data_IF_483124230614
#
_entry.id   IF_483124230614
#
_cell.length_a   1.000
_cell.length_b   1.000
_cell.length_c   1.000
_cell.angle_alpha   90.00
_cell.angle_beta   90.00
_cell.angle_gamma   90.00
#
_symmetry.space_group_name_H-M   'P 1'
#
loop_
_entity.id
_entity.type
_entity.pdbx_description
1 polymer ?
#
# COMPACT_ATOMS: atom_id res chain seq x y z
N UNK A 1 7.86 9.41 -20.49
CA UNK A 1 8.17 8.65 -19.37
C UNK A 1 9.51 8.32 -19.66
N UNK A 2 10.31 8.65 -18.35
CA UNK A 2 11.58 8.35 -18.44
C UNK A 2 11.61 6.97 -17.87
N UNK A 3 12.73 6.51 -18.67
CA UNK A 3 12.76 5.21 -18.05
C UNK A 3 13.50 4.82 -16.97
N UNK A 4 12.80 4.20 -15.97
CA UNK A 4 13.67 4.19 -14.71
C UNK A 4 14.87 3.14 -14.62
N UNK A 5 16.10 4.11 -15.89
CA UNK A 5 17.50 3.14 -15.34
C UNK A 5 17.67 3.06 -13.81
N UNK A 6 17.93 2.11 -13.69
CA UNK A 6 18.44 1.79 -11.90
C UNK A 6 19.79 2.19 -11.99
N UNK A 7 20.31 3.61 -11.66
CA UNK A 7 21.41 3.85 -11.60
C UNK A 7 22.25 3.47 -10.61
N UNK A 8 23.30 2.73 -10.47
CA UNK A 8 24.14 2.54 -9.36
C UNK A 8 24.03 4.20 -8.30
N UNK A 9 23.52 4.63 -7.62
CA UNK A 9 23.63 5.61 -6.87
C UNK A 9 24.62 5.53 -6.06
N UNK A 10 25.78 6.22 -6.08
CA UNK A 10 27.06 6.31 -5.13
C UNK A 10 26.16 7.01 -4.24
N UNK A 11 26.45 6.22 -2.74
CA UNK A 11 25.77 6.83 -1.82
C UNK A 11 25.56 7.97 -1.52
N UNK A 12 24.43 8.68 -1.55
CA UNK A 12 24.55 10.57 -1.07
C UNK A 12 24.58 10.89 0.24
N UNK A 13 24.90 9.79 1.06
CA UNK A 13 25.05 10.22 2.50
C UNK A 13 25.98 11.29 2.78
N UNK A 14 27.46 11.54 2.34
CA UNK A 14 28.30 12.61 2.55
C UNK A 14 27.70 13.96 2.35
N UNK A 15 26.90 14.20 1.17
CA UNK A 15 26.21 15.50 1.01
C UNK A 15 24.91 15.51 2.06
N UNK A 16 24.82 15.02 2.62
CA UNK A 16 23.21 15.02 2.99
C UNK A 16 23.98 15.06 4.83
N UNK A 17 24.82 14.76 5.26
CA UNK A 17 25.71 14.60 6.58
C UNK A 17 26.00 16.56 6.45
N UNK A 18 26.19 17.07 5.21
CA UNK A 18 26.92 18.55 4.92
C UNK A 18 25.56 19.18 5.09
N UNK A 19 24.70 19.04 4.70
CA UNK A 19 23.66 19.64 4.89
C UNK A 19 22.85 19.35 6.17
N UNK A 20 22.97 18.35 6.71
CA UNK A 20 22.50 18.64 8.22
C UNK A 20 23.51 19.13 9.32
N UNK A 21 24.56 19.06 8.76
CA UNK A 21 25.74 20.06 9.93
C UNK A 21 25.14 21.37 9.93
N UNK A 22 24.70 22.00 9.06
CA UNK A 22 24.19 23.53 8.96
C UNK A 22 22.48 23.84 9.41
N UNK A 23 21.83 22.36 9.98
CA UNK A 23 20.66 22.79 9.84
C UNK A 23 20.47 22.64 12.00
N UNK A 24 19.99 23.50 12.40
CA UNK A 24 19.53 23.56 13.79
C UNK A 24 18.88 22.24 14.01
N UNK A 25 18.74 21.70 15.31
CA UNK A 25 17.63 20.35 15.64
C UNK A 25 16.32 21.25 15.42
N UNK A 26 15.09 20.73 15.24
CA UNK A 26 13.52 21.32 15.19
C UNK A 26 13.54 21.74 16.52
N UNK A 27 12.54 22.93 16.30
CA UNK A 27 11.75 23.43 17.30
C UNK A 27 10.35 23.51 16.92
N UNK A 28 9.17 22.74 18.18
CA UNK A 28 7.95 22.87 17.53
C UNK A 28 7.61 24.27 18.25
N UNK A 29 6.04 25.17 17.67
CA UNK A 29 5.53 25.93 18.14
C UNK A 29 4.60 25.46 19.75
N UNK A 30 4.44 26.45 20.50
CA UNK A 30 3.43 26.21 21.36
C UNK A 30 2.19 25.49 20.85
N UNK A 31 1.52 24.59 21.42
CA UNK A 31 1.71 24.25 22.93
C UNK A 31 2.96 22.92 22.63
N UNK A 32 3.69 22.65 22.22
CA UNK A 32 4.61 21.48 21.86
C UNK A 32 5.94 21.61 22.06
N UNK A 33 6.19 23.26 22.52
CA UNK A 33 7.63 23.47 22.69
C UNK A 33 8.23 23.23 23.41
N UNK A 34 7.92 22.52 24.33
CA UNK A 34 8.40 21.67 25.63
C UNK A 34 8.38 20.06 24.84
N UNK A 35 8.16 19.44 24.16
CA UNK A 35 8.72 17.91 23.85
C UNK A 35 10.29 18.00 23.41
N UNK A 36 11.10 17.02 24.07
CA UNK A 36 11.97 16.97 23.54
C UNK A 36 11.90 16.07 21.93
N UNK A 37 12.62 17.10 21.35
CA UNK A 37 12.85 16.36 19.87
C UNK A 37 13.60 16.01 19.32
N UNK A 38 13.02 14.84 18.04
CA UNK A 38 13.48 13.49 17.91
C UNK A 38 14.85 13.98 17.41
N UNK A 39 15.58 13.36 17.28
CA UNK A 39 17.41 13.49 17.13
C UNK A 39 17.55 13.77 15.50
N UNK A 40 16.57 13.14 15.06
CA UNK A 40 16.75 12.61 13.59
C UNK A 40 15.86 14.06 13.03
N UNK A 41 14.95 15.45 13.70
CA UNK A 41 14.15 15.94 13.28
C UNK A 41 15.01 17.78 13.07
N UNK A 42 15.16 18.25 12.11
CA UNK A 42 16.18 19.59 11.75
C UNK A 42 14.86 20.37 11.54
N UNK A 43 15.69 21.92 11.55
CA UNK A 43 15.29 22.97 10.98
C UNK A 43 15.96 22.88 9.86
N UNK A 44 15.41 23.52 8.55
CA UNK A 44 15.62 23.95 7.29
C UNK A 44 17.06 24.70 7.74
N UNK A 45 18.27 24.93 6.99
CA UNK A 45 19.27 25.87 7.53
C UNK A 45 18.85 27.66 7.48
N UNK A 46 19.45 28.44 7.93
CA UNK A 46 18.98 30.45 8.52
C UNK A 46 19.77 30.66 7.36
N UNK A 47 20.60 30.16 6.72
CA UNK A 47 21.66 30.42 5.32
C UNK A 47 21.78 30.14 4.28
N UNK A 48 20.53 29.48 3.50
CA UNK A 48 20.77 28.71 2.46
C UNK A 48 22.08 29.01 1.21
N UNK A 49 22.09 30.30 1.18
CA UNK A 49 22.99 30.52 0.43
C UNK A 49 24.63 29.80 0.62
N UNK A 50 24.75 30.26 2.30
CA UNK A 50 25.89 29.96 2.51
C UNK A 50 25.73 28.09 2.58
N UNK A 51 25.24 27.63 2.89
CA UNK A 51 25.01 26.02 2.80
C UNK A 51 25.35 25.83 1.17
N UNK A 52 25.15 26.31 0.42
CA UNK A 52 24.83 26.33 -1.37
C UNK A 52 26.24 26.15 -1.51
N UNK A 53 26.97 27.38 -1.37
CA UNK A 53 28.19 27.77 -1.29
C UNK A 53 29.57 26.56 -0.47
N UNK A 54 29.10 26.26 0.54
CA UNK A 54 29.84 25.13 1.10
C UNK A 54 29.31 23.39 0.00
N UNK A 55 28.71 23.35 0.13
CA UNK A 55 28.19 22.04 -0.67
C UNK A 55 28.59 22.29 -2.15
N UNK A 56 28.92 23.35 -2.80
CA UNK A 56 29.53 23.75 -4.24
C UNK A 56 31.25 23.08 -4.20
N UNK A 57 31.55 23.93 -2.87
CA UNK A 57 33.23 23.99 -2.53
C UNK A 57 33.71 22.58 -2.45
N UNK A 58 32.42 21.46 -1.78
CA UNK A 58 33.04 20.46 -1.30
C UNK A 58 32.72 19.03 -1.81
N UNK A 59 31.72 19.10 -2.42
CA UNK A 59 31.44 17.81 -3.43
C UNK A 59 31.21 18.30 -4.93
N UNK A 60 31.89 17.22 -5.69
CA UNK A 60 31.84 17.15 -7.21
C UNK A 60 30.37 17.44 -7.38
N UNK A 61 30.04 18.41 -8.86
CA UNK A 61 28.88 18.46 -9.38
C UNK A 61 28.09 17.26 -9.42
N UNK A 62 28.67 16.05 -10.00
CA UNK A 62 27.81 14.50 -10.37
C UNK A 62 26.89 14.25 -8.76
N UNK A 63 28.07 14.36 -7.86
CA UNK A 63 27.59 13.81 -6.44
C UNK A 63 26.00 14.86 -5.72
N UNK A 64 26.44 16.68 -6.24
CA UNK A 64 25.40 17.17 -5.75
C UNK A 64 23.81 16.86 -6.40
N UNK A 65 24.08 17.06 -8.03
CA UNK A 65 23.09 16.34 -8.61
C UNK A 65 22.89 15.08 -8.42
N UNK A 66 23.26 14.09 -8.15
CA UNK A 66 22.60 12.20 -7.57
C UNK A 66 22.01 12.66 -6.26
N UNK A 67 22.55 13.32 -5.28
CA UNK A 67 21.96 13.81 -3.85
C UNK A 67 20.71 14.41 -4.31
N UNK A 68 20.02 15.05 -5.30
CA UNK A 68 19.27 16.04 -5.15
C UNK A 68 19.19 17.49 -4.21
N UNK A 69 20.24 17.47 -3.48
CA UNK A 69 20.36 19.00 -3.02
C UNK A 69 20.32 19.53 -3.42
N UNK A 70 20.80 19.62 -4.78
CA UNK A 70 21.64 20.58 -5.93
C UNK A 70 20.64 20.15 -6.97
N UNK A 71 19.74 21.17 -7.38
CA UNK A 71 19.26 20.81 -9.19
C UNK A 71 19.78 22.03 -10.22
N UNK A 72 19.89 21.50 -11.41
CA UNK A 72 19.93 22.31 -12.80
C UNK A 72 19.21 23.24 -12.98
N UNK A 73 18.81 24.61 -13.01
CA UNK A 73 18.00 25.38 -13.51
C UNK A 73 18.90 26.04 -14.45
N UNK A 74 18.29 26.04 -15.89
CA UNK A 74 18.67 27.35 -16.72
C UNK A 74 20.49 27.54 -17.09
N UNK A 75 21.14 25.80 -17.08
CA UNK A 75 22.49 25.34 -16.85
C UNK A 75 23.28 25.64 -15.73
N UNK A 76 22.56 26.28 -14.84
CA UNK A 76 23.24 26.88 -13.57
C UNK A 76 22.97 25.80 -12.34
N UNK A 77 23.31 25.47 -11.38
CA UNK A 77 23.47 24.59 -10.33
C UNK A 77 23.07 25.92 -8.97
N UNK A 78 21.96 25.16 -8.14
CA UNK A 78 21.20 25.94 -7.51
C UNK A 78 20.65 24.95 -6.61
N UNK A 79 20.33 25.14 -5.12
CA UNK A 79 20.19 24.60 -4.26
C UNK A 79 18.60 23.89 -4.56
N UNK A 80 18.36 23.21 -4.38
CA UNK A 80 16.98 22.32 -4.17
C UNK A 80 16.14 23.35 -3.36
N UNK A 81 14.98 23.49 -4.30
CA UNK A 81 13.44 25.07 -2.92
C UNK A 81 13.27 24.18 -1.81
N UNK A 82 13.66 23.03 -1.84
CA UNK A 82 13.00 22.54 -0.13
C UNK A 82 13.43 22.54 0.71
N UNK A 83 15.00 23.15 0.46
CA UNK A 83 16.40 23.37 1.47
C UNK A 83 16.28 24.71 1.83
N UNK A 84 15.76 25.58 0.53
CA UNK A 84 16.12 27.07 0.74
C UNK A 84 14.83 27.91 1.80
N UNK A 85 13.91 26.96 2.21
CA UNK A 85 12.57 27.58 3.21
C UNK A 85 12.83 27.66 4.51
N UNK A 86 13.51 28.22 5.37
CA UNK A 86 13.85 28.49 6.64
C UNK A 86 13.27 28.11 7.51
N UNK A 87 11.64 27.91 7.33
CA UNK A 87 10.29 28.06 8.05
C UNK A 87 10.27 26.22 7.86
N UNK A 88 10.72 25.37 6.97
CA UNK A 88 10.85 23.80 6.90
C UNK A 88 11.43 23.02 7.57
N UNK A 89 10.63 21.79 8.08
CA UNK A 89 11.47 20.87 8.63
C UNK A 89 12.17 20.08 8.08
N UNK A 90 13.43 19.59 8.14
CA UNK A 90 14.32 18.12 7.52
C UNK A 90 14.38 16.90 8.71
N UNK A 91 14.00 16.11 7.64
CA UNK A 91 14.11 14.38 9.05
C UNK A 91 14.95 13.91 8.01
N UNK A 92 15.70 13.64 8.48
CA UNK A 92 17.22 12.15 8.51
C UNK A 92 16.55 10.83 8.36
N UNK A 93 16.56 10.53 7.05
CA UNK A 93 16.21 8.68 6.98
C UNK A 93 17.07 7.90 7.06
N UNK A 94 17.44 7.40 8.40
CA UNK A 94 18.92 6.39 8.46
C UNK A 94 18.73 4.52 8.79
N UNK A 95 19.26 4.35 8.07
CA UNK A 95 18.61 2.73 8.07
C UNK A 95 19.77 1.86 9.56
N UNK A 96 19.75 2.43 10.11
CA UNK A 96 20.65 2.51 11.74
C UNK A 96 20.65 3.77 12.13
N UNK A 97 21.00 3.94 13.59
CA UNK A 97 20.69 4.84 15.02
C UNK A 97 21.87 5.50 14.32
N UNK A 98 23.29 5.50 14.18
CA UNK A 98 24.53 6.20 14.08
C UNK A 98 24.79 6.12 12.39
N UNK A 99 23.92 5.89 11.88
CA UNK A 99 24.55 5.36 10.14
C UNK A 99 24.16 6.26 9.55
N UNK A 100 24.70 7.12 8.69
CA UNK A 100 24.62 7.55 7.82
C UNK A 100 23.30 7.84 7.13
N UNK A 101 22.49 9.57 6.76
CA UNK A 101 21.59 9.31 6.28
C UNK A 101 21.35 9.04 4.83
N UNK A 102 20.46 8.15 4.80
CA UNK A 102 20.26 7.82 3.22
C UNK A 102 19.32 8.31 2.23
N UNK A 103 18.45 9.21 3.03
CA UNK A 103 17.84 10.26 2.14
C UNK A 103 17.55 11.27 3.38
N UNK A 104 16.98 12.59 2.16
CA UNK A 104 16.38 13.81 3.41
C UNK A 104 15.28 13.80 2.94
N UNK A 105 13.86 13.75 4.25
CA UNK A 105 12.46 14.38 4.18
C UNK A 105 12.50 15.18 4.52
N UNK A 106 11.38 16.15 3.12
CA UNK A 106 10.95 17.22 3.73
C UNK A 106 9.62 17.56 3.35
N UNK A 107 8.63 19.02 3.05
CA UNK A 107 7.28 18.65 2.81
C UNK A 107 6.94 18.06 1.40
N UNK A 108 8.04 18.18 0.68
CA UNK A 108 8.13 17.91 -1.20
C UNK A 108 8.05 16.60 -1.37
N UNK A 109 8.43 15.65 -0.36
CA UNK A 109 9.22 14.71 0.23
C UNK A 109 10.43 14.20 0.17
N UNK A 110 10.75 13.50 -0.36
CA UNK A 110 12.22 12.69 -0.86
C UNK A 110 13.24 13.43 -1.70
N UNK A 111 14.49 14.16 -0.93
CA UNK A 111 15.09 15.48 -1.54
C UNK A 111 16.29 14.46 -2.87
N UNK A 112 16.29 12.90 -2.61
CA UNK A 112 16.98 12.31 -3.73
C UNK A 112 15.79 12.19 -5.23
N UNK A 113 14.31 12.55 -4.92
CA UNK A 113 13.30 11.85 -5.99
C UNK A 113 13.47 10.31 -6.08
N UNK A 114 14.42 9.76 -5.38
CA UNK A 114 14.21 8.40 -5.70
C UNK A 114 13.20 7.38 -5.04
N UNK A 115 12.64 7.80 -3.86
CA UNK A 115 11.65 6.75 -3.42
C UNK A 115 10.57 7.81 -2.98
N UNK A 116 8.98 7.20 -2.33
CA UNK A 116 7.81 7.89 -2.10
C UNK A 116 8.74 7.74 -0.40
N UNK A 117 7.58 9.14 -0.14
CA UNK A 117 8.67 9.21 1.34
C UNK A 117 7.40 7.93 2.18
N UNK A 118 6.47 7.51 2.10
CA UNK A 118 5.89 6.15 2.26
C UNK A 118 6.28 5.01 2.15
N UNK A 119 7.35 4.59 0.98
CA UNK A 119 8.13 3.34 0.99
C UNK A 119 9.44 4.08 1.52
N UNK A 120 9.84 5.43 1.65
CA UNK A 120 11.28 5.74 2.33
C UNK A 120 11.21 5.21 3.94
N UNK A 121 10.31 5.23 4.13
CA UNK A 121 9.84 5.15 6.02
C UNK A 121 10.35 3.64 5.92
N UNK A 122 10.19 2.88 4.95
CA UNK A 122 10.96 1.35 5.27
C UNK A 122 11.89 1.34 5.63
N UNK A 123 12.94 2.32 5.46
CA UNK A 123 14.19 2.55 5.17
C UNK A 123 14.66 2.50 6.34
N UNK A 124 13.94 3.39 7.36
CA UNK A 124 14.02 4.38 8.57
C UNK A 124 14.41 3.33 9.65
N UNK A 125 15.14 3.49 10.29
CA UNK A 125 15.22 2.55 11.86
C UNK A 125 14.12 3.28 12.96
N UNK A 126 14.61 4.67 13.08
CA UNK A 126 13.19 5.15 14.04
C UNK A 126 11.84 4.18 13.78
N UNK A 127 11.40 4.63 12.22
CA UNK A 127 10.22 3.91 11.80
C UNK A 127 9.95 2.49 12.14
N UNK A 128 10.83 1.97 11.74
CA UNK A 128 10.68 0.37 11.72
C UNK A 128 10.72 0.02 13.55
N UNK A 129 11.41 0.72 14.13
CA UNK A 129 11.26 0.48 15.82
C UNK A 129 10.24 0.53 16.34
N UNK A 130 10.20 2.05 16.04
CA UNK A 130 8.41 2.73 16.33
C UNK A 130 7.08 1.44 15.87
N UNK A 131 7.45 1.05 14.48
CA UNK A 131 6.18 0.12 14.04
C UNK A 131 5.63 -1.07 15.05
N UNK A 132 6.68 -1.51 15.57
CA UNK A 132 7.12 -2.81 16.47
C UNK A 132 5.90 -2.85 17.74
N UNK A 133 5.76 -1.82 18.63
CA UNK A 133 4.70 -1.44 19.61
C UNK A 133 3.67 -1.42 19.10
N UNK A 134 3.09 -0.75 17.86
CA UNK A 134 1.99 -0.03 17.58
C UNK A 134 1.42 -1.70 16.18
N UNK A 135 1.63 -2.49 16.42
CA UNK A 135 0.98 -3.45 15.80
C UNK A 135 1.72 -3.37 14.19
N UNK A 136 2.90 -2.81 13.78
CA UNK A 136 2.96 -2.56 12.43
C UNK A 136 2.44 -1.46 11.56
N UNK A 137 1.49 -0.90 12.70
CA UNK A 137 0.87 0.35 11.73
C UNK A 137 2.12 1.65 11.76
N UNK A 138 1.71 2.13 10.44
CA UNK A 138 2.52 3.42 9.58
C UNK A 138 1.99 4.83 9.56
N UNK A 139 1.73 5.89 10.43
CA UNK A 139 1.28 6.68 10.46
C UNK A 139 0.99 7.61 9.00
N UNK A 140 0.34 8.25 8.39
CA UNK A 140 0.75 9.41 6.86
C UNK A 140 -0.02 10.26 7.81
N UNK A 141 1.09 11.74 7.92
CA UNK A 141 0.30 12.82 8.07
C UNK A 141 0.63 13.78 6.75
N UNK A 142 -0.19 14.83 6.87
CA UNK A 142 0.12 15.83 5.65
C UNK A 142 0.75 17.10 5.48
N UNK A 143 1.60 17.55 6.80
CA UNK A 143 2.45 18.04 6.98
C UNK A 143 3.23 17.78 7.65
N UNK A 144 4.69 18.67 7.68
CA UNK A 144 5.52 18.07 8.30
C UNK A 144 6.00 18.29 10.07
N UNK A 145 5.38 19.36 10.06
CA UNK A 145 5.13 19.95 11.41
C UNK A 145 4.41 18.73 12.14
N UNK A 146 3.59 17.88 12.14
CA UNK A 146 2.50 16.83 12.57
C UNK A 146 3.59 15.78 12.36
N UNK A 147 4.47 15.78 11.61
CA UNK A 147 5.60 14.28 11.18
C UNK A 147 6.22 14.61 12.51
N UNK A 148 7.31 16.04 12.37
CA UNK A 148 7.99 15.99 13.39
C UNK A 148 7.16 15.90 14.89
N UNK A 149 6.46 16.32 15.50
CA UNK A 149 5.50 16.58 16.11
C UNK A 149 5.13 14.91 16.64
N UNK A 150 4.72 13.66 15.99
CA UNK A 150 4.55 12.42 15.91
C UNK A 150 5.82 11.41 16.31
N UNK A 151 6.97 11.75 15.90
CA UNK A 151 7.83 11.49 15.55
C UNK A 151 8.44 11.07 17.09
N UNK A 152 8.75 12.86 17.48
CA UNK A 152 9.20 12.99 18.37
C UNK A 152 8.35 12.69 19.84
N UNK A 153 6.86 12.09 20.03
CA UNK A 153 6.66 11.34 20.38
C UNK A 153 6.50 10.00 20.68
N UNK A 154 7.49 9.28 19.17
CA UNK A 154 7.94 8.14 19.39
C UNK A 154 6.73 7.71 19.12
N UNK A 155 6.38 7.87 17.85
CA UNK A 155 4.84 7.10 16.65
C UNK A 155 5.47 6.63 15.59
N UNK A 156 5.47 5.58 14.90
CA UNK A 156 6.22 5.40 13.56
C UNK A 156 5.03 5.86 12.35
N UNK A 157 5.65 7.51 12.25
CA UNK A 157 4.82 8.43 11.33
C UNK A 157 6.12 8.83 9.95
N UNK A 158 5.26 9.05 8.82
CA UNK A 158 5.81 9.41 7.67
C UNK A 158 5.31 10.54 7.38
N UNK A 159 5.63 11.58 6.24
CA UNK A 159 4.68 12.16 5.22
C UNK A 159 3.87 11.61 4.27
N UNK A 160 2.64 12.37 3.72
CA UNK A 160 1.85 11.24 2.77
C UNK A 160 1.58 12.06 1.06
N UNK A 161 3.41 12.90 1.37
CA UNK A 161 2.98 13.72 -0.14
C UNK A 161 3.14 12.74 -1.05
N UNK A 162 2.57 13.11 -1.87
CA UNK A 162 2.69 12.13 -3.84
C UNK A 162 1.87 10.89 -3.22
N UNK A 163 1.05 10.56 -2.33
CA UNK A 163 0.58 9.14 -2.09
C UNK A 163 -0.41 8.99 -3.59
N UNK A 164 -1.44 10.75 -3.82
CA UNK A 164 -2.20 10.36 -4.71
C UNK A 164 -1.61 10.34 -6.53
N UNK A 165 -0.42 10.62 -6.25
CA UNK A 165 0.28 10.15 -7.55
C UNK A 165 1.09 9.00 -8.13
N UNK A 166 0.74 7.98 -7.05
CA UNK A 166 1.34 6.61 -7.02
C UNK A 166 0.90 6.13 -8.46
N UNK A 167 2.01 5.58 -9.27
CA UNK A 167 1.45 4.65 -10.21
C UNK A 167 1.50 3.43 -9.59
N UNK A 168 1.18 2.56 -10.71
CA UNK A 168 0.82 1.09 -10.37
C UNK A 168 1.61 0.57 -9.73
N UNK A 169 3.64 0.82 -10.60
CA UNK A 169 4.05 0.52 -10.12
C UNK A 169 4.92 1.06 -8.74
N UNK A 170 4.41 2.09 -8.00
CA UNK A 170 5.14 2.27 -6.60
C UNK A 170 3.33 1.49 -5.90
N UNK A 171 2.59 1.63 -6.27
CA UNK A 171 1.57 0.56 -5.69
C UNK A 171 2.03 -0.57 -5.22
N UNK A 172 2.50 -1.37 -6.28
CA UNK A 172 3.08 -2.44 -6.39
C UNK A 172 4.21 -2.56 -5.43
N UNK A 173 4.58 -1.88 -5.39
CA UNK A 173 6.21 -1.42 -4.71
C UNK A 173 5.46 -1.79 -2.90
N UNK A 174 4.73 -0.35 -2.57
CA UNK A 174 3.77 -0.73 -1.69
C UNK A 174 3.72 -1.67 -1.15
N UNK A 175 2.82 -2.74 -1.85
CA UNK A 175 1.83 -3.81 -1.11
C UNK A 175 3.10 -4.56 -1.11
N UNK A 176 4.17 -4.98 -1.76
CA UNK A 176 5.16 -5.83 -1.37
C UNK A 176 5.87 -5.23 0.04
N UNK A 177 6.40 -4.04 0.06
CA UNK A 177 6.45 -3.65 1.60
C UNK A 177 5.46 -3.92 2.80
N UNK A 178 4.25 -3.92 2.26
CA UNK A 178 3.17 -4.30 3.42
C UNK A 178 2.74 -5.71 3.60
N UNK A 179 3.63 -6.33 3.08
CA UNK A 179 3.29 -7.84 2.87
C UNK A 179 1.66 -8.52 2.31
N UNK A 180 1.21 -7.17 1.49
CA UNK A 180 0.25 -7.46 0.69
C UNK A 180 0.23 -8.15 -0.25
N UNK A 181 0.30 -9.69 0.46
CA UNK A 181 1.17 -10.08 -0.63
C UNK A 181 0.11 -10.44 -1.79
N UNK A 182 0.89 -10.79 -3.03
CA UNK A 182 -0.04 -11.27 -4.82
C UNK A 182 0.24 -12.24 -4.32
N UNK A 183 0.45 -12.92 -3.78
CA UNK A 183 0.52 -14.59 -3.19
C UNK A 183 -0.81 -15.27 -4.04
N UNK A 184 -2.42 -14.97 -3.97
CA UNK A 184 -3.04 -14.52 -4.89
C UNK A 184 -3.23 -14.30 -6.01
N UNK A 185 -2.85 -13.51 -6.58
CA UNK A 185 -2.85 -12.58 -7.68
C UNK A 185 -1.22 -13.63 -8.81
N UNK A 186 -0.13 -13.87 -8.27
CA UNK A 186 0.98 -14.29 -8.64
C UNK A 186 -0.14 -16.06 -8.64
N UNK A 187 -0.72 -16.67 -7.97
CA UNK A 187 -1.11 -17.71 -8.20
C UNK A 187 -2.69 -17.66 -9.41
N UNK A 188 -3.28 -16.49 -9.12
CA UNK A 188 -3.52 -16.50 -10.18
C UNK A 188 -3.08 -16.25 -11.98
N UNK A 189 -1.97 -15.36 -11.73
CA UNK A 189 -1.15 -15.17 -12.91
C UNK A 189 -0.50 -16.35 -13.36
N UNK A 190 0.35 -17.15 -12.39
CA UNK A 190 1.04 -18.08 -12.81
C UNK A 190 -0.01 -19.08 -13.60
N UNK A 191 -1.45 -19.86 -12.39
CA UNK A 191 -2.09 -20.43 -13.16
C UNK A 191 -2.28 -19.86 -14.51
N UNK A 192 -2.54 -19.24 -14.75
CA UNK A 192 -3.01 -19.03 -16.61
C UNK A 192 -1.98 -18.74 -17.32
N UNK A 193 -0.17 -18.56 -16.55
CA UNK A 193 0.82 -19.25 -17.96
C UNK A 193 1.10 -20.19 -17.77
N UNK A 194 1.20 -21.65 -16.57
CA UNK A 194 1.19 -22.72 -16.93
C UNK A 194 0.38 -23.29 -17.81
N UNK A 195 -0.80 -22.87 -17.95
CA UNK A 195 -1.62 -23.12 -18.91
C UNK A 195 -1.30 -23.00 -20.39
N UNK A 196 0.19 -22.62 -20.98
CA UNK A 196 0.07 -22.11 -22.38
C UNK A 196 1.34 -23.16 -22.67
N UNK A 197 1.87 -23.87 -22.23
CA UNK A 197 3.28 -24.61 -22.51
C UNK A 197 3.33 -26.05 -22.64
N UNK A 198 2.31 -26.74 -22.06
CA UNK A 198 1.94 -28.66 -21.69
C UNK A 198 1.25 -28.77 -23.58
N UNK A 199 1.12 -28.20 -24.14
CA UNK A 199 0.78 -28.42 -25.44
C UNK A 199 1.82 -29.35 -26.53
N UNK A 200 3.29 -29.09 -26.43
CA UNK A 200 4.58 -29.67 -27.13
C UNK A 200 4.99 -30.87 -26.52
N UNK A 201 5.07 -32.23 -27.30
CA UNK A 201 6.18 -32.75 -26.92
C UNK A 201 6.32 -33.77 -26.22
N UNK A 202 5.27 -34.85 -25.77
CA UNK A 202 5.61 -36.33 -25.50
C UNK A 202 6.84 -36.88 -26.85
N UNK A 203 7.69 -36.84 -26.37
CA UNK A 203 8.89 -37.60 -27.23
C UNK A 203 9.37 -38.83 -25.98
N UNK A 204 8.51 -39.92 -26.30
CA UNK A 204 8.93 -40.76 -25.12
C UNK A 204 10.48 -41.41 -25.65
N UNK A 205 11.56 -41.09 -24.47
CA UNK A 205 12.64 -42.37 -24.71
C UNK A 205 12.79 -42.20 -23.28
N UNK A 206 13.07 -43.31 -22.29
CA UNK A 206 12.99 -43.71 -21.22
C UNK A 206 14.58 -43.77 -20.83
N UNK A 207 14.49 -44.93 -19.83
CA UNK A 207 15.93 -45.88 -19.11
C UNK A 207 16.87 -45.68 -18.72
N UNK A 208 16.63 -45.97 -17.15
CA UNK A 208 17.80 -46.34 -16.18
C UNK A 208 18.38 -45.42 -15.46
N UNK A 209 18.96 -45.85 -14.20
CA UNK A 209 18.99 -46.49 -13.43
C UNK A 209 20.11 -45.89 -12.41
N UNK A 210 19.70 -46.82 -10.81
CA UNK A 210 20.95 -46.95 -9.86
C UNK A 210 21.33 -45.66 -9.17
N UNK A 211 21.81 -44.87 -8.24
CA UNK A 211 22.11 -45.52 -6.66
C UNK A 211 23.36 -44.74 -6.05
N UNK A 212 23.52 -44.86 -5.08
CA UNK A 212 24.35 -44.87 -3.80
C UNK A 212 24.00 -42.76 -3.55
N UNK A 213 24.05 -43.16 -2.18
CA UNK A 213 24.74 -42.86 -0.88
C UNK A 213 25.94 -42.81 -0.65
N UNK A 214 25.51 -41.89 0.56
CA UNK A 214 26.93 -41.06 1.93
C UNK A 214 26.87 -40.25 1.97
N UNK A 215 27.23 -39.15 2.97
CA UNK A 215 28.38 -39.45 3.75
C UNK A 215 27.84 -38.56 5.13
N UNK A 216 28.04 -38.92 6.41
CA UNK A 216 27.98 -38.39 7.43
C UNK A 216 28.56 -37.23 8.00
N UNK A 217 28.58 -36.22 9.07
CA UNK A 217 29.26 -35.75 10.03
C UNK A 217 29.74 -34.30 9.46
N UNK A 218 29.67 -33.49 10.35
CA UNK A 218 30.64 -33.01 11.74
C UNK A 218 29.38 -32.43 12.95
N UNK A 219 30.11 -32.82 14.30
CA UNK A 219 29.44 -32.77 15.55
C UNK A 219 30.29 -31.54 15.78
N UNK A 220 29.68 -30.97 16.94
CA UNK A 220 30.15 -30.75 18.49
C UNK A 220 31.15 -28.61 18.51
N UNK A 221 29.67 -28.28 19.47
CA UNK A 221 30.51 -27.24 20.09
C UNK A 221 29.00 -27.14 21.19
N UNK A 222 28.89 -28.13 21.85
CA UNK A 222 29.40 -27.53 23.54
C UNK A 222 28.59 -26.85 24.37
N UNK A 223 27.30 -26.60 24.81
CA UNK A 223 26.85 -26.32 26.56
C UNK A 223 27.39 -24.93 26.91
N UNK A 224 25.91 -24.31 27.47
CA UNK A 224 26.05 -23.60 28.40
C UNK A 224 26.66 -22.66 29.30
N UNK A 225 26.05 -21.84 30.39
CA UNK A 225 24.55 -21.93 30.77
C UNK A 225 24.00 -21.07 30.65
N UNK A 226 22.32 -21.23 31.14
CA UNK A 226 21.40 -20.78 31.90
C UNK A 226 21.55 -20.66 33.26
N UNK A 227 21.28 -19.31 33.63
CA UNK A 227 19.46 -19.35 34.15
C UNK A 227 19.09 -17.44 34.85
N UNK A 228 17.72 -17.86 34.66
CA UNK A 228 16.77 -17.41 35.55
C UNK A 228 15.26 -17.31 35.27
N UNK A 229 14.87 -18.12 35.67
CA UNK A 229 13.27 -18.47 35.92
C UNK A 229 12.21 -17.84 36.71
N UNK A 230 11.38 -16.44 35.66
CA UNK A 230 10.45 -15.88 36.52
C UNK A 230 9.32 -16.32 36.25
N UNK A 231 8.77 -17.22 36.62
CA UNK A 231 7.08 -17.95 36.59
C UNK A 231 6.42 -16.71 36.10
N UNK A 232 5.72 -16.79 35.22
CA UNK A 232 4.67 -15.70 34.09
C UNK A 232 3.39 -17.33 34.03
N UNK A 233 2.48 -18.08 34.68
CA UNK A 233 1.49 -18.88 34.16
C UNK A 233 0.49 -17.29 33.27
N UNK A 234 0.99 -17.17 32.36
CA UNK A 234 -0.39 -17.09 31.53
C UNK A 234 -0.53 -17.56 30.52
N UNK A 235 -1.96 -18.43 30.78
CA UNK A 235 -2.91 -19.58 29.68
C UNK A 235 -2.22 -18.73 28.20
N UNK A 236 -1.79 -19.69 27.80
CA UNK A 236 -2.04 -19.47 25.89
C UNK A 236 -2.87 -19.92 24.98
N UNK A 237 -3.96 -19.56 25.17
CA UNK A 237 -5.11 -20.56 24.41
C UNK A 237 -4.38 -20.10 22.70
N UNK A 238 -3.84 -21.16 21.88
CA UNK A 238 -3.89 -21.62 20.59
C UNK A 238 -2.19 -22.65 20.41
N UNK A 239 -2.28 -23.70 20.79
CA UNK A 239 -1.11 -24.49 20.46
C UNK A 239 -1.85 -25.28 20.01
N UNK A 240 -1.46 -26.24 18.92
CA UNK A 240 -2.36 -26.87 17.65
C UNK A 240 -1.50 -28.06 18.17
N UNK A 241 -2.08 -29.53 17.90
CA UNK A 241 -1.45 -30.64 18.14
C UNK A 241 -0.08 -30.95 17.75
N UNK A 242 0.49 -30.38 16.95
CA UNK A 242 1.80 -29.89 16.38
C UNK A 242 2.75 -29.71 17.06
N UNK A 243 2.66 -28.65 18.03
CA UNK A 243 3.60 -28.21 18.41
C UNK A 243 4.21 -26.85 17.72
N UNK A 244 3.50 -26.45 16.54
CA UNK A 244 3.91 -25.36 15.83
C UNK A 244 3.02 -24.08 15.85
N UNK A 245 3.26 -23.32 17.02
CA UNK A 245 2.53 -22.15 16.53
C UNK A 245 2.93 -21.21 15.64
N UNK A 246 2.40 -21.11 14.82
CA UNK A 246 1.62 -20.68 13.91
C UNK A 246 1.73 -18.82 14.16
N UNK A 247 2.75 -18.69 14.28
CA UNK A 247 3.15 -16.60 14.45
C UNK A 247 2.51 -16.36 12.78
N UNK A 248 0.94 -16.17 13.10
CA UNK A 248 0.24 -15.57 12.14
C UNK A 248 0.88 -14.25 12.03
N UNK A 249 1.71 -13.89 10.83
CA UNK A 249 2.39 -12.65 10.69
C UNK A 249 1.48 -11.54 10.54
N UNK A 250 1.77 -10.55 11.41
CA UNK A 250 0.98 -8.92 11.79
C UNK A 250 1.29 -8.41 10.22
N UNK A 251 0.49 -8.03 9.79
CA UNK A 251 0.47 -7.05 8.23
C UNK A 251 1.22 -5.90 8.55
N UNK A 252 1.96 -4.93 8.18
CA UNK A 252 1.69 -3.57 8.23
C UNK A 252 0.51 -3.15 7.86
N UNK A 253 0.20 -1.96 8.67
CA UNK A 253 -1.20 -1.46 8.34
C UNK A 253 -1.12 0.36 8.27
N UNK A 254 -1.41 0.93 6.79
CA UNK A 254 -0.87 2.04 6.49
C UNK A 254 -2.34 2.70 7.29
N UNK A 255 -2.17 3.88 7.90
CA UNK A 255 -2.93 4.64 9.01
C UNK A 255 -3.28 6.37 8.24
N UNK A 256 -3.82 6.74 7.90
CA UNK A 256 -4.39 8.11 7.37
C UNK A 256 -4.81 9.41 8.52
N UNK A 257 -3.68 10.10 8.84
CA UNK A 257 -3.63 10.75 10.17
C UNK A 257 -4.58 12.15 9.52
N UNK A 258 -6.42 12.04 10.02
CA UNK A 258 -7.37 12.47 9.82
C UNK A 258 -8.15 13.88 10.86
N UNK A 259 -7.19 14.42 11.30
CA UNK A 259 -6.98 15.61 12.40
C UNK A 259 -5.39 16.39 12.36
N UNK A 260 -5.05 17.38 13.01
CA UNK A 260 -3.96 18.08 12.88
C UNK A 260 -3.20 18.19 14.44
N UNK A 261 -2.73 17.09 15.29
CA UNK A 261 -1.90 17.12 15.95
C UNK A 261 -1.27 18.56 16.57
N UNK A 262 -0.85 19.13 15.43
CA UNK A 262 0.21 20.46 16.27
C UNK A 262 -1.36 21.30 16.35
N UNK A 263 -1.60 21.51 15.86
CA UNK A 263 -2.80 22.69 15.87
C UNK A 263 -4.28 22.29 17.18
N UNK A 264 -3.83 20.86 17.26
CA UNK A 264 -5.15 20.26 18.15
C UNK A 264 -6.50 20.09 17.99
N UNK A 265 -6.31 20.34 16.76
CA UNK A 265 -8.23 20.49 15.17
C UNK A 265 -8.25 19.26 15.28
N UNK A 266 -9.33 19.35 15.09
CA UNK A 266 -10.46 17.85 14.50
C UNK A 266 -10.67 18.32 13.01
N UNK A 267 -9.81 19.36 12.41
CA UNK A 267 -9.93 19.45 11.12
C UNK A 267 -9.05 18.28 10.63
N UNK A 268 -9.97 17.82 9.57
CA UNK A 268 -9.72 16.56 8.68
C UNK A 268 -8.56 17.86 6.84
N UNK A 269 -7.04 17.26 6.95
CA UNK A 269 -6.11 17.69 6.19
C UNK A 269 -7.73 17.08 4.83
N UNK A 270 -7.38 18.27 3.89
CA UNK A 270 -7.80 18.18 2.50
C UNK A 270 -7.56 16.85 1.77
N UNK A 271 -6.25 16.68 1.68
CA UNK A 271 -5.59 15.67 1.57
C UNK A 271 -6.00 14.23 1.58
N UNK A 272 -6.43 14.01 2.50
CA UNK A 272 -7.02 12.71 3.52
C UNK A 272 -7.70 12.31 2.63
N UNK A 273 -9.48 12.99 2.32
CA UNK A 273 -10.35 13.04 1.31
C UNK A 273 -10.12 12.54 -0.01
N UNK A 274 -8.70 12.92 -0.60
CA UNK A 274 -8.30 13.32 -2.07
C UNK A 274 -7.72 11.46 -1.96
N UNK A 275 -7.30 11.25 -1.03
CA UNK A 275 -5.84 10.09 -0.96
C UNK A 275 -7.16 8.77 -0.79
N UNK A 276 -8.26 9.05 0.17
CA UNK A 276 -9.24 8.09 0.11
C UNK A 276 -9.68 7.72 -1.16
N UNK A 277 -10.06 8.75 -1.30
CA UNK A 277 -11.22 8.63 -3.00
C UNK A 277 -9.70 7.99 -4.09
N UNK A 278 -8.77 8.19 -4.27
CA UNK A 278 -7.76 7.70 -5.08
C UNK A 278 -7.36 6.18 -4.53
N UNK A 279 -7.38 5.65 -3.42
CA UNK A 279 -6.83 4.70 -2.78
C UNK A 279 -8.18 3.72 -3.61
N UNK A 280 -9.57 4.08 -3.24
CA UNK A 280 -10.78 3.23 -3.46
C UNK A 280 -11.13 3.34 -5.23
N UNK A 281 -10.70 4.08 -5.92
CA UNK A 281 -10.66 4.19 -7.59
C UNK A 281 -9.21 2.75 -7.54
N UNK A 282 -8.35 3.14 -7.15
CA UNK A 282 -6.99 2.01 -7.27
C UNK A 282 -7.56 1.01 -7.15
N UNK A 283 -8.05 0.69 -5.97
CA UNK A 283 -8.57 -0.59 -5.55
C UNK A 283 -9.71 -1.68 -6.50
N UNK A 284 -10.39 -0.78 -7.27
CA UNK A 284 -11.34 -1.30 -8.03
C UNK A 284 -10.84 -1.50 -9.10
N UNK A 285 -9.68 -0.75 -9.62
CA UNK A 285 -8.57 -1.17 -10.83
C UNK A 285 -7.92 -2.30 -10.67
N UNK A 286 -6.96 -2.37 -9.58
CA UNK A 286 -6.12 -3.13 -9.52
C UNK A 286 -6.35 -4.65 -9.03
N UNK A 287 -8.07 -4.71 -7.98
CA UNK A 287 -7.84 -5.87 -7.21
C UNK A 287 -6.93 -6.33 -6.02
N UNK A 288 -6.47 -5.10 -6.00
CA UNK A 288 -5.58 -5.22 -4.42
C UNK A 288 -6.50 -5.18 -3.00
N UNK A 289 -6.73 -6.48 -2.69
CA UNK A 289 -7.20 -6.65 -1.51
C UNK A 289 -6.82 -5.38 -0.28
N UNK A 290 -5.61 -5.08 -0.75
CA UNK A 290 -4.70 -4.43 0.34
C UNK A 290 -5.51 -3.11 1.11
N UNK A 291 -6.21 -2.91 0.17
CA UNK A 291 -6.38 -1.43 0.76
C UNK A 291 -7.89 -1.94 1.83
N UNK A 292 -8.17 -2.85 2.48
CA UNK A 292 -9.12 -3.22 3.47
C UNK A 292 -8.20 -2.84 5.09
N UNK A 293 -7.19 -2.73 4.89
CA UNK A 293 -6.53 -2.41 5.87
C UNK A 293 -6.17 -0.79 5.95
N UNK A 294 -6.05 -0.20 5.01
CA UNK A 294 -6.07 1.71 5.70
C UNK A 294 -7.34 1.73 6.04
N UNK A 295 -6.72 2.32 7.78
CA UNK A 295 -7.31 3.05 8.52
C UNK A 295 -7.30 4.45 8.73
N UNK A 296 -8.47 4.86 8.83
CA UNK A 296 -8.41 6.71 9.78
C UNK A 296 -8.30 6.50 10.82
N UNK A 297 -6.97 7.43 11.34
CA UNK A 297 -7.18 7.97 12.69
C UNK A 297 -7.83 9.41 13.22
N UNK A 298 -8.66 9.54 13.49
CA UNK A 298 -9.22 10.49 13.75
C UNK A 298 -10.00 10.81 15.52
N UNK A 299 -9.28 10.88 16.25
CA UNK A 299 -9.56 11.37 17.79
C UNK A 299 -10.77 11.87 18.06
N UNK A 300 -11.44 11.17 18.61
CA UNK A 300 -12.96 11.93 19.30
C UNK A 300 -12.35 13.22 19.97
N UNK A 301 -13.46 14.59 19.98
CA UNK A 301 -13.50 15.80 20.95
C UNK A 301 -12.89 15.67 21.73
N UNK A 302 -13.27 14.52 22.93
CA UNK A 302 -12.72 14.61 24.28
C UNK A 302 -11.27 14.17 24.31
N UNK A 303 -11.06 13.70 23.47
CA UNK A 303 -9.50 12.99 23.62
C UNK A 303 -8.50 14.04 23.57
N UNK A 304 -8.76 15.13 22.61
CA UNK A 304 -8.21 16.31 21.89
C UNK A 304 -7.80 17.50 22.50
N UNK A 305 -9.28 17.46 23.67
CA UNK A 305 -9.45 18.51 24.43
C UNK A 305 -8.69 18.05 25.98
N UNK A 306 -8.32 17.26 25.89
CA UNK A 306 -7.96 16.35 27.11
C UNK A 306 -6.35 16.38 26.74
N UNK A 307 -5.93 16.23 25.41
CA UNK A 307 -4.28 16.48 25.07
C UNK A 307 -4.26 18.39 25.26
N UNK A 308 -4.97 18.85 24.73
CA UNK A 308 -4.75 20.44 25.32
C UNK A 308 -4.37 21.00 26.36
N UNK A 309 -5.65 20.19 27.61
CA UNK A 309 -5.83 20.51 29.32
C UNK A 309 -4.38 20.07 29.59
N UNK A 310 -3.90 18.94 28.98
CA UNK A 310 -2.48 18.50 30.07
C UNK A 310 -1.41 19.31 29.55
N UNK A 311 -1.22 19.58 28.22
CA UNK A 311 -0.44 20.93 27.31
C UNK A 311 -0.57 22.57 28.21
N UNK A 312 -1.77 22.37 28.28
CA UNK A 312 -2.01 24.08 29.02
C UNK A 312 -1.05 23.68 30.59
N UNK A 313 -1.63 22.63 31.23
CA UNK A 313 -1.03 22.57 32.69
C UNK A 313 0.68 22.39 32.75
N UNK A 314 1.14 22.01 31.74
CA UNK A 314 2.41 21.92 31.80
C UNK A 314 2.66 20.07 31.76
N UNK A 315 1.62 19.25 31.66
CA UNK A 315 1.82 17.61 32.00
C UNK A 315 2.37 17.11 30.35
N UNK A 316 3.32 17.44 30.47
CA UNK A 316 3.94 16.72 28.66
C UNK A 316 3.65 15.60 28.26
N UNK A 317 4.16 14.86 29.43
CA UNK A 317 3.91 13.25 29.61
C UNK A 317 2.62 12.58 29.57
N UNK A 318 1.84 13.18 30.24
CA UNK A 318 0.48 12.93 30.17
C UNK A 318 -0.37 13.32 28.52
N UNK A 319 0.12 14.05 27.75
CA UNK A 319 -0.49 14.25 26.81
C UNK A 319 0.34 13.54 25.72
N UNK A 320 1.72 13.36 26.12
CA UNK A 320 2.76 11.71 25.20
C UNK A 320 1.43 10.77 25.49
N UNK A 321 1.31 10.30 26.33
CA UNK A 321 0.47 8.81 26.80
C UNK A 321 -1.00 9.08 26.11
N UNK A 322 -1.37 10.35 26.62
CA UNK A 322 -3.25 10.54 25.66
C UNK A 322 -3.04 10.56 23.91
N UNK A 323 -1.81 11.15 23.65
CA UNK A 323 -1.93 10.81 21.65
C UNK A 323 -1.58 9.29 21.45
N UNK A 324 -0.56 8.42 22.19
CA UNK A 324 -0.11 7.22 21.98
C UNK A 324 -1.32 6.29 22.63
N UNK A 325 -2.32 6.62 23.33
CA UNK A 325 -2.97 5.98 24.15
C UNK A 325 -4.26 5.71 22.15
N UNK A 326 -4.52 7.26 22.43
CA UNK A 326 -6.06 7.37 21.44
C UNK A 326 -5.53 6.48 20.02
N UNK A 327 -3.86 6.55 19.34
CA UNK A 327 -4.01 5.46 18.57
C UNK A 327 -3.89 4.32 18.86
N UNK A 328 -4.16 3.69 19.46
CA UNK A 328 -3.54 2.26 19.75
C UNK A 328 -5.15 1.92 20.54
N UNK A 329 -6.19 2.88 20.90
CA UNK A 329 -7.45 2.05 21.64
C UNK A 329 -8.58 2.94 20.63
N UNK A 330 -8.04 4.02 19.58
CA UNK A 330 -9.45 4.20 19.18
C UNK A 330 -8.92 3.27 17.41
N UNK A 331 -10.68 2.61 17.37
CA UNK A 331 -10.47 1.21 16.18
C UNK A 331 -10.69 2.39 15.11
N UNK A 332 -9.54 2.79 14.77
CA UNK A 332 -9.76 3.59 13.16
C UNK A 332 -10.88 2.93 12.39
N UNK A 333 -11.27 4.26 12.17
CA UNK A 333 -12.42 3.65 11.31
C UNK A 333 -12.18 3.23 9.89
N UNK A 334 -12.12 2.09 9.68
CA UNK A 334 -11.63 1.32 8.26
C UNK A 334 -12.07 2.57 7.37
N UNK A 335 -11.38 2.83 6.54
CA UNK A 335 -11.55 3.94 5.63
C UNK A 335 -12.37 3.38 4.31
N UNK A 336 -12.05 1.68 4.42
CA UNK A 336 -12.51 1.14 3.47
C UNK A 336 -13.65 0.22 3.96
N UNK A 337 -14.36 0.55 5.62
CA UNK A 337 -15.59 -0.34 6.21
C UNK A 337 -16.73 0.39 4.89
N UNK A 338 -17.44 -1.24 5.15
CA UNK A 338 -19.04 -1.15 3.93
C UNK A 338 -19.69 0.06 4.26
N UNK A 339 -19.80 0.97 4.96
CA UNK A 339 -20.94 1.53 5.09
C UNK A 339 -21.09 2.70 4.61
N UNK A 340 -21.41 2.69 3.20
CA UNK A 340 -22.28 3.70 2.34
C UNK A 340 -23.87 2.83 2.68
N UNK A 341 -24.54 3.90 3.09
CA UNK A 341 -25.91 3.89 2.78
C UNK A 341 -25.82 2.99 1.17
N UNK A 342 -26.31 1.93 1.01
CA UNK A 342 -26.03 1.11 -0.23
C UNK A 342 -26.87 2.17 -1.43
N UNK A 343 -26.48 3.40 -2.01
CA UNK A 343 -26.41 3.96 -3.01
C UNK A 343 -26.78 3.23 -4.02
N UNK A 344 -27.45 2.74 -4.34
CA UNK A 344 -27.79 2.20 -5.68
C UNK A 344 -26.71 2.45 -7.22
N UNK A 345 -25.86 1.59 -7.57
CA UNK A 345 -24.49 2.12 -8.06
C UNK A 345 -25.37 2.39 -9.53
N UNK A 346 -24.98 3.39 -10.02
CA UNK A 346 -25.03 4.17 -11.31
C UNK A 346 -25.20 3.54 -12.45
N UNK A 347 -23.91 2.76 -12.78
CA UNK A 347 -23.36 2.13 -13.77
C UNK A 347 -23.01 0.61 -13.39
N UNK A 348 -22.48 0.25 -14.44
CA UNK A 348 -21.76 -1.60 -14.42
C UNK A 348 -20.77 -1.88 -13.78
N UNK A 349 -19.76 -0.51 -13.56
CA UNK A 349 -18.78 -0.60 -12.71
C UNK A 349 -19.05 -0.76 -11.20
N UNK A 350 -19.75 -0.03 -10.93
CA UNK A 350 -20.77 0.36 -9.46
C UNK A 350 -20.94 -1.26 -8.72
N UNK A 351 -22.34 -1.66 -10.15
CA UNK A 351 -22.58 -2.89 -9.59
C UNK A 351 -21.67 -4.36 -9.40
N UNK A 352 -20.61 -4.22 -10.57
CA UNK A 352 -19.69 -5.46 -10.47
C UNK A 352 -18.81 -5.26 -9.25
N UNK A 353 -18.69 -3.86 -8.76
CA UNK A 353 -17.94 -4.11 -7.37
C UNK A 353 -19.05 -4.43 -6.68
N UNK A 354 -19.91 -4.06 -6.21
CA UNK A 354 -20.69 -4.48 -5.41
C UNK A 354 -20.77 -6.69 -5.14
N UNK A 355 -21.21 -6.82 -6.96
CA UNK A 355 -21.39 -8.20 -6.78
C UNK A 355 -19.76 -9.04 -6.20
N UNK A 356 -18.57 -8.33 -6.65
CA UNK A 356 -17.56 -8.54 -5.66
C UNK A 356 -17.20 -8.66 -4.45
N UNK A 357 -17.58 -7.77 -4.08
CA UNK A 357 -18.12 -7.77 -2.40
C UNK A 357 -19.00 -8.76 -1.64
N UNK A 358 -20.29 -8.85 -2.39
CA UNK A 358 -21.16 -9.45 -1.86
C UNK A 358 -20.40 -11.14 -1.69
N UNK A 359 -19.70 -11.57 -3.24
CA UNK A 359 -19.16 -12.69 -3.17
C UNK A 359 -17.78 -13.08 -2.43
N UNK A 360 -17.06 -11.90 -1.66
CA UNK A 360 -16.22 -11.74 -1.13
C UNK A 360 -16.95 -11.79 0.65
N UNK A 361 -18.12 -11.26 0.71
CA UNK A 361 -18.68 -10.53 2.03
C UNK A 361 -18.80 -12.40 2.63
N UNK A 362 -19.91 -13.31 1.31
CA UNK A 362 -20.15 -14.90 1.70
C UNK A 362 -19.41 -15.76 2.04
N UNK A 363 -18.02 -15.45 2.03
CA UNK A 363 -16.70 -16.53 1.53
C UNK A 363 -15.89 -16.00 2.99
N UNK A 364 -16.08 -14.58 4.12
CA UNK A 364 -16.03 -14.78 4.86
C UNK A 364 -15.91 -15.06 6.45
N UNK A 365 -17.77 -15.93 6.05
CA UNK A 365 -19.01 -15.89 6.71
C UNK A 365 -18.62 -17.77 6.94
N UNK A 366 -19.13 -18.09 8.06
CA UNK A 366 -19.43 -19.50 7.99
C UNK A 366 -20.56 -20.50 7.76
N UNK A 367 -20.48 -21.39 6.99
CA UNK A 367 -21.25 -21.75 5.81
C UNK A 367 -23.15 -21.96 6.07
N UNK A 368 -23.24 -20.82 7.10
CA UNK A 368 -24.55 -21.11 7.74
C UNK A 368 -25.74 -20.11 7.16
N UNK A 369 -25.24 -19.20 6.23
CA UNK A 369 -26.23 -18.07 6.03
C UNK A 369 -26.41 -18.72 4.55
N UNK A 370 -28.15 -18.00 4.82
CA UNK A 370 -28.85 -18.26 3.36
C UNK A 370 -28.53 -17.19 2.33
N UNK A 371 -28.83 -18.25 1.08
CA UNK A 371 -28.56 -18.00 -0.51
C UNK A 371 -29.24 -16.61 -1.00
N UNK A 372 -29.24 -15.15 -0.11
CA UNK A 372 -30.30 -13.72 -0.67
C UNK A 372 -29.59 -13.29 -1.33
N UNK A 373 -28.13 -12.57 -0.68
CA UNK A 373 -27.68 -11.69 -1.36
C UNK A 373 -27.13 -11.55 -2.60
N UNK A 374 -26.44 -12.71 -2.74
CA UNK A 374 -25.74 -12.25 -4.49
C UNK A 374 -26.30 -12.46 -5.44
N UNK A 375 -27.44 -13.11 -5.11
CA UNK A 375 -28.47 -13.27 -6.47
C UNK A 375 -29.32 -12.08 -7.10
N UNK A 376 -29.81 -11.13 -5.71
CA UNK A 376 -30.33 -9.95 -5.56
C UNK A 376 -28.93 -9.02 -6.46
N UNK A 377 -27.60 -8.95 -6.02
CA UNK A 377 -26.73 -8.41 -6.90
C UNK A 377 -26.23 -9.11 -7.68
N UNK A 378 -26.80 -9.68 -8.12
CA UNK A 378 -26.58 -10.53 -9.31
C UNK A 378 -27.41 -10.03 -10.20
N UNK A 379 -28.35 -10.11 -9.91
CA UNK A 379 -29.91 -9.48 -10.75
C UNK A 379 -29.34 -8.11 -10.88
N UNK A 380 -29.04 -6.82 -10.48
CA UNK A 380 -28.60 -5.20 -10.31
C UNK A 380 -27.65 -5.54 -11.27
N UNK A 381 -26.50 -6.39 -11.24
CA UNK A 381 -25.22 -6.85 -12.26
C UNK A 381 -25.85 -6.84 -13.63
N UNK A 382 -26.58 -7.73 -14.02
CA UNK A 382 -27.31 -7.96 -15.20
C UNK A 382 -27.95 -7.43 -15.74
N UNK A 383 -29.11 -6.24 -14.55
CA UNK A 383 -29.83 -5.27 -15.23
C UNK A 383 -28.96 -3.83 -15.90
N UNK A 384 -28.02 -3.73 -15.12
CA UNK A 384 -27.10 -2.39 -15.56
C UNK A 384 -25.97 -3.26 -16.51
N UNK A 385 -25.68 -3.90 -16.96
CA UNK A 385 -25.28 -4.60 -18.04
C UNK A 385 -25.58 -4.52 -19.48
N UNK A 386 -26.84 -4.81 -19.22
CA UNK A 386 -28.01 -4.70 -20.22
C UNK A 386 -28.30 -3.40 -20.31
N UNK A 387 -28.51 -2.12 -19.56
CA UNK A 387 -28.53 -1.15 -19.61
C UNK A 387 -27.19 -0.03 -20.63
N UNK A 388 -26.20 -0.85 -20.07
CA UNK A 388 -25.13 0.28 -20.17
C UNK A 388 -24.79 0.14 -21.23
N UNK A 389 -24.47 -1.96 -22.52
CA UNK A 389 -24.10 -2.12 -23.10
C UNK A 389 -24.73 -2.75 -24.04
N UNK A 390 -25.79 -3.99 -24.00
CA UNK A 390 -26.41 -4.75 -24.06
C UNK A 390 -27.54 -4.07 -25.11
N UNK A 391 -28.31 -2.94 -24.56
CA UNK A 391 -29.46 -2.16 -25.03
C UNK A 391 -28.92 -1.18 -26.23
N UNK A 392 -27.38 -0.52 -25.88
CA UNK A 392 -27.08 0.55 -26.80
C UNK A 392 -26.28 0.06 -27.94
N UNK A 393 -26.02 -1.25 -28.01
CA UNK A 393 -25.61 -1.72 -28.85
C UNK A 393 -26.58 -2.23 -29.95
N UNK A 394 -27.28 -2.98 -29.18
CA UNK A 394 -28.98 -3.77 -30.01
C UNK A 394 -29.54 -2.26 -30.64
N UNK A 395 -30.01 -1.46 -30.06
CA UNK A 395 -30.38 -0.45 -30.75
C UNK A 395 -29.90 0.46 -31.59
N UNK A 396 -28.33 0.54 -31.56
CA UNK A 396 -27.57 1.26 -32.69
C UNK A 396 -27.31 0.20 -33.78
N UNK A 397 -27.88 -1.22 -33.87
CA UNK A 397 -27.84 -2.11 -34.52
C UNK A 397 -29.35 -2.15 -35.87
N UNK A 398 -30.16 -1.74 -34.70
CA UNK A 398 -31.99 -1.39 -35.34
C UNK A 398 -31.65 -0.38 -36.21
N UNK A 399 -30.83 0.78 -35.42
CA UNK A 399 -30.78 2.10 -36.63
C UNK A 399 -29.74 1.79 -37.66
N UNK A 400 -29.05 0.90 -37.95
CA UNK A 400 -27.91 0.81 -38.88
C UNK A 400 -28.62 -0.09 -40.65
N UNK A 401 -28.67 0.81 -41.22
CA UNK A 401 -28.82 0.48 -42.28
C UNK A 401 -27.71 -0.29 -43.52
N UNK A 402 -26.49 -0.09 -42.91
CA UNK A 402 -25.78 -1.09 -43.45
C UNK A 402 -25.70 -2.67 -42.82
N UNK A 403 -25.61 -3.90 -43.65
CA UNK A 403 -26.10 -4.84 -42.90
C UNK A 403 -25.12 -5.41 -42.59
N UNK A 404 -23.57 -5.17 -42.97
CA UNK A 404 -22.24 -5.31 -42.30
C UNK A 404 -22.23 -5.07 -41.14
N UNK A 405 -22.15 -3.47 -40.63
CA UNK A 405 -21.98 -3.54 -39.84
C UNK A 405 -23.23 -3.35 -38.67
N UNK A 406 -24.49 -3.29 -39.34
CA UNK A 406 -25.70 -3.95 -38.27
C UNK A 406 -25.70 -5.38 -37.70
N UNK A 407 -24.86 -6.61 -38.13
CA UNK A 407 -24.50 -7.66 -37.48
C UNK A 407 -23.19 -7.74 -36.97
N UNK A 408 -21.91 -7.06 -36.93
CA UNK A 408 -21.13 -6.75 -36.09
C UNK A 408 -21.62 -6.21 -34.93
N UNK A 409 -22.45 -5.25 -34.71
CA UNK A 409 -23.33 -4.29 -33.70
C UNK A 409 -24.08 -5.72 -33.00
N UNK A 410 -25.02 -6.27 -33.75
CA UNK A 410 -24.93 -7.53 -32.62
C UNK A 410 -24.30 -8.74 -32.53
N UNK A 411 -23.64 -8.89 -33.16
CA UNK A 411 -22.40 -9.53 -32.69
C UNK A 411 -21.62 -8.85 -31.55
N UNK A 412 -21.22 -8.23 -31.36
CA UNK A 412 -20.79 -7.22 -30.37
C UNK A 412 -22.03 -7.45 -29.18
N UNK A 413 -22.71 -7.05 -29.40
CA UNK A 413 -24.19 -7.39 -28.20
C UNK A 413 -24.22 -8.93 -27.55
N UNK A 414 -23.86 -9.48 -28.55
CA UNK A 414 -24.10 -11.16 -27.74
C UNK A 414 -22.76 -11.23 -27.77
N UNK A 415 -21.82 -11.19 -27.82
CA UNK A 415 -20.84 -11.53 -27.53
C UNK A 415 -20.21 -10.54 -25.89
N UNK A 416 -21.05 -9.59 -25.84
CA UNK A 416 -20.55 -8.61 -24.51
C UNK A 416 -21.52 -10.05 -23.27
N UNK A 417 -22.57 -9.63 -23.87
CA UNK A 417 -23.35 -10.47 -23.02
C UNK A 417 -22.92 -12.15 -22.50
N UNK A 418 -22.52 -12.46 -22.96
CA UNK A 418 -22.04 -14.25 -23.27
C UNK A 418 -20.49 -14.35 -22.70
N UNK A 419 -19.61 -13.03 -22.48
CA UNK A 419 -18.50 -12.71 -21.88
C UNK A 419 -18.88 -12.70 -19.99
N UNK A 420 -19.69 -11.34 -20.10
CA UNK A 420 -19.98 -11.14 -18.53
C UNK A 420 -20.74 -12.70 -17.82
N UNK A 421 -21.97 -12.78 -18.75
CA UNK A 421 -22.31 -14.15 -18.18
C UNK A 421 -20.96 -15.24 -17.47
N UNK A 422 -19.99 -15.67 -18.50
CA UNK A 422 -18.89 -16.33 -18.72
C UNK A 422 -18.20 -15.87 -17.05
N UNK A 423 -17.72 -14.72 -17.03
CA UNK A 423 -17.03 -14.09 -16.10
C UNK A 423 -16.94 -14.45 -14.99
N UNK A 424 -18.39 -14.68 -14.68
CA UNK A 424 -19.38 -14.66 -13.58
C UNK A 424 -19.57 -16.20 -12.88
N UNK A 425 -19.71 -17.21 -14.15
CA UNK A 425 -19.72 -18.00 -14.09
C UNK A 425 -17.98 -19.06 -13.93
N UNK A 426 -17.06 -18.66 -14.05
CA UNK A 426 -15.91 -19.00 -14.12
C UNK A 426 -15.68 -18.06 -12.52
N UNK A 427 -15.87 -17.00 -11.82
CA UNK A 427 -15.88 -16.50 -10.68
C UNK A 427 -16.27 -17.61 -9.50
N UNK A 428 -17.72 -18.40 -9.93
CA UNK A 428 -18.18 -18.82 -8.68
C UNK A 428 -17.71 -20.07 -8.77
N UNK A 429 -17.42 -20.95 -10.17
CA UNK A 429 -16.73 -21.46 -10.25
C UNK A 429 -15.32 -22.02 -9.28
N UNK A 430 -14.32 -20.74 -9.54
CA UNK A 430 -13.15 -20.86 -8.77
C UNK A 430 -13.15 -20.35 -7.40
N UNK A 431 -14.49 -20.04 -6.95
CA UNK A 431 -14.80 -19.98 -5.48
C UNK A 431 -15.13 -20.74 -5.03
N UNK A 432 -16.16 -21.99 -5.66
CA UNK A 432 -16.56 -22.99 -5.37
C UNK A 432 -15.27 -24.15 -5.18
N UNK A 433 -13.97 -24.27 -5.98
CA UNK A 433 -13.12 -25.16 -6.05
C UNK A 433 -11.64 -24.35 -4.85
N UNK A 434 -11.75 -23.05 -4.66
CA UNK A 434 -11.00 -22.51 -3.50
C UNK A 434 -11.72 -22.69 -2.09
N UNK A 435 -13.50 -23.26 -1.92
CA UNK A 435 -14.21 -23.39 -1.15
C UNK A 435 -13.25 -25.03 -0.49
N UNK A 436 -13.52 -25.71 -1.55
CA UNK A 436 -13.16 -27.15 -1.67
C UNK A 436 -12.14 -27.53 -1.27
N UNK A 437 -10.64 -26.17 -2.00
CA UNK A 437 -9.40 -26.84 -1.25
C UNK A 437 -9.11 -26.38 -0.32
N UNK A 438 -9.70 -25.16 0.18
CA UNK A 438 -9.54 -24.91 1.95
C UNK A 438 -10.37 -25.99 2.75
N UNK A 439 -11.10 -26.71 2.50
CA UNK A 439 -12.15 -27.34 3.35
C UNK A 439 -10.96 -28.78 3.15
N UNK A 440 -10.77 -29.24 2.26
CA UNK A 440 -9.86 -30.67 1.95
C UNK A 440 -8.55 -30.69 1.96
N UNK A 441 -7.96 -29.24 1.96
CA UNK A 441 -6.39 -29.66 1.86
C UNK A 441 -5.73 -30.31 0.40
N UNK A 442 -6.86 -30.40 -0.60
CA UNK A 442 -6.44 -31.14 -2.14
C UNK A 442 -5.80 -29.51 -2.87
N UNK A 443 -4.87 -29.42 -4.17
CA UNK A 443 -4.64 -28.67 -4.65
C UNK A 443 -5.41 -28.82 -5.63
N UNK A 444 -5.83 -27.60 -6.46
CA UNK A 444 -7.02 -27.06 -7.41
C UNK A 444 -6.34 -27.78 -8.72
N UNK A 445 -7.14 -28.52 -9.41
CA UNK A 445 -7.31 -29.47 -10.85
C UNK A 445 -7.05 -27.87 -11.80
N UNK A 446 -6.52 -28.07 -12.90
CA UNK A 446 -6.36 -26.60 -13.91
C UNK A 446 -7.36 -26.55 -14.61
N UNK A 447 -8.38 -25.53 -14.28
CA UNK A 447 -9.62 -24.99 -15.41
C UNK A 447 -9.60 -24.91 -16.84
N UNK A 448 -9.90 -25.70 -18.06
CA UNK A 448 -9.59 -25.43 -19.16
C UNK A 448 -10.54 -23.73 -20.31
N UNK A 449 -11.72 -23.65 -19.25
CA UNK A 449 -12.25 -22.60 -19.20
C UNK A 449 -12.03 -20.59 -19.02
N UNK A 450 -11.07 -20.55 -18.40
CA UNK A 450 -10.58 -19.20 -17.89
C UNK A 450 -9.68 -18.75 -19.19
N UNK A 451 -8.92 -19.65 -19.99
CA UNK A 451 -7.89 -19.39 -20.86
C UNK A 451 -8.84 -18.53 -22.16
N UNK A 452 -10.01 -19.32 -22.40
CA UNK A 452 -10.34 -18.68 -23.67
C UNK A 452 -11.31 -17.42 -23.20
N UNK A 453 -11.49 -17.10 -22.12
CA UNK A 453 -12.42 -16.26 -21.57
C UNK A 453 -11.52 -14.82 -22.01
N UNK A 454 -10.26 -14.62 -21.52
CA UNK A 454 -9.37 -13.77 -21.09
C UNK A 454 -8.79 -13.57 -22.90
N UNK A 455 -8.78 -14.42 -23.82
CA UNK A 455 -8.60 -14.08 -25.22
C UNK A 455 -10.12 -13.36 -25.64
N UNK A 456 -10.56 -13.85 -25.51
CA UNK A 456 -12.17 -13.16 -25.64
C UNK A 456 -12.10 -11.57 -25.27
N UNK A 457 -11.61 -11.58 -24.17
CA UNK A 457 -12.06 -10.27 -23.72
C UNK A 457 -10.51 -9.05 -24.21
N UNK A 458 -9.54 -9.79 -24.92
CA UNK A 458 -8.73 -9.03 -25.59
C UNK A 458 -9.41 -8.58 -27.37
N UNK A 459 -9.63 -9.64 -27.64
CA UNK A 459 -10.47 -9.24 -29.07
C UNK A 459 -11.21 -8.39 -28.87
N UNK A 460 -12.50 -7.97 -27.33
CA UNK A 460 -13.59 -7.45 -27.85
C UNK A 460 -12.83 -5.71 -27.13
N UNK A 461 -11.80 -5.64 -26.37
CA UNK A 461 -11.01 -4.77 -25.80
C UNK A 461 -10.16 -3.93 -27.50
N UNK A 462 -9.88 -4.34 -28.23
CA UNK A 462 -9.04 -4.44 -29.44
C UNK A 462 -10.36 -3.78 -30.68
N UNK A 463 -11.34 -4.38 -30.58
CA UNK A 463 -12.70 -4.11 -31.42
C UNK A 463 -13.30 -2.68 -30.89
N UNK A 464 -13.02 -2.36 -29.60
CA UNK A 464 -13.39 -0.89 -29.20
C UNK A 464 -12.85 0.09 -29.25
N UNK A 465 -10.99 0.05 -29.12
CA UNK A 465 -10.10 0.85 -29.57
C UNK A 465 -9.79 1.30 -30.37
N UNK A 466 -10.37 0.42 -31.67
CA UNK A 466 -10.31 1.15 -33.12
C UNK A 466 -11.73 1.87 -33.54
N UNK A 467 -12.50 1.78 -32.64
CA UNK A 467 -13.69 2.75 -32.82
C UNK A 467 -13.62 3.90 -31.80
N UNK A 468 -12.60 4.12 -31.22
CA UNK A 468 -12.17 5.77 -30.93
C UNK A 468 -11.53 6.57 -31.88
N UNK A 469 -10.37 6.02 -32.49
CA UNK A 469 -9.84 6.38 -33.63
C UNK A 469 -10.97 6.39 -34.38
#
# INVERSE_FOLDING_TARGET
MPTLAVRMRLAPGPVYEAVLARCPPASLPAPWDRIPICDSCYQCPDDPDALFRELVSRFDRQQLQNSGAVVVENDTLVLDESLRDSAEFIIAIRKAPDGKPLDLLTSRGCISGADWPVLAAFYDHRVRSAMKPFARKLIVAFTMADVVLLRSLGLPVTLGTGLEEFDIAALDELAEKFGWDDSERKEQLNSNYNMSDTASDNVDEGVNEEVDSDVEQYASRQAEPMPVELDSASMDPDVDATGSRRVVAVQPQLVLLDWSPRNLSDESPVEVARIVEYLNVTRCYFGIQAFDEVMRWTPNRMTIDGIGDCLRYGVVEAARKEVQLSFTWDRGILLVGHNRAIREPENVIGTLNRLQEAIRYEYRRSPDFHEGPIDKVWEEFEKQLKGDFELPLLTAALECEDPVRKQRLLALAGLSRITHQQAFLLNQTLSRQAKEVALNGTPLPASPGLKDYLATLKVVASLTKERRK
#
